data_IF_214742159797
#
_entry.id   IF_214742159797
#
_cell.length_a   1.000
_cell.length_b   1.000
_cell.length_c   1.000
_cell.angle_alpha   90.00
_cell.angle_beta   90.00
_cell.angle_gamma   90.00
#
_symmetry.space_group_name_H-M   'P 1'
#
loop_
_entity.id
_entity.type
_entity.pdbx_description
1 polymer ?
#
# COMPACT_ATOMS: atom_id res chain seq x y z
N UNK A 1 1.28 10.01 -8.82
CA UNK A 1 2.74 10.05 -8.49
C UNK A 1 2.73 11.66 -7.63
N UNK A 2 2.25 12.21 -9.02
CA UNK A 2 2.11 14.09 -7.90
C UNK A 2 2.01 14.02 -6.55
N UNK A 3 0.99 13.14 -5.78
CA UNK A 3 0.78 13.66 -4.43
C UNK A 3 1.64 12.77 -3.17
N UNK A 4 2.72 11.71 -4.16
CA UNK A 4 3.81 11.15 -3.37
C UNK A 4 4.76 12.34 -3.50
N UNK A 5 5.07 12.40 -4.48
CA UNK A 5 5.97 14.21 -4.58
C UNK A 5 5.65 15.38 -3.41
N UNK A 6 4.31 15.98 -3.48
CA UNK A 6 4.45 16.62 -2.14
C UNK A 6 4.32 16.49 -1.28
N UNK A 7 4.64 15.39 -0.83
CA UNK A 7 4.21 14.64 0.87
C UNK A 7 6.15 14.65 1.14
N UNK A 8 6.21 15.50 1.88
CA UNK A 8 7.53 15.80 2.19
C UNK A 8 8.18 14.34 2.95
N UNK A 9 9.51 14.59 3.31
CA UNK A 9 10.82 13.29 3.42
C UNK A 9 10.59 13.58 5.54
N UNK A 10 10.74 13.07 5.92
CA UNK A 10 10.44 11.37 5.64
C UNK A 10 9.09 10.83 5.59
N UNK A 11 8.45 10.09 4.41
CA UNK A 11 7.41 9.52 4.43
C UNK A 11 7.33 8.35 3.68
N UNK A 12 6.47 7.41 3.86
CA UNK A 12 6.14 6.07 4.16
C UNK A 12 5.17 5.62 2.75
N UNK A 13 5.27 4.77 2.03
CA UNK A 13 3.98 4.22 1.11
C UNK A 13 3.61 2.73 1.58
N UNK A 14 2.08 2.54 2.06
CA UNK A 14 1.36 1.20 2.67
C UNK A 14 0.40 1.30 1.10
N UNK A 15 0.57 -0.07 0.77
CA UNK A 15 -0.39 -0.71 -0.25
C UNK A 15 -1.16 -1.47 0.71
N UNK A 16 -2.63 -1.21 1.17
CA UNK A 16 -3.66 -1.40 1.14
C UNK A 16 -4.62 -1.91 1.11
N UNK A 17 -4.75 -3.21 0.93
CA UNK A 17 -5.84 -4.38 0.55
C UNK A 17 -4.83 -4.97 -1.29
N UNK A 18 -5.96 -5.72 -1.36
CA UNK A 18 -5.53 -6.84 -2.58
C UNK A 18 -5.16 -6.25 -3.91
N UNK A 19 -6.20 -5.10 -4.27
CA UNK A 19 -6.10 -4.25 -5.44
C UNK A 19 -4.60 -3.68 -5.42
N UNK A 20 -4.57 -2.50 -4.11
CA UNK A 20 -2.97 -2.23 -4.48
C UNK A 20 -1.73 -2.78 -4.22
N UNK A 21 -2.16 -4.53 -3.72
CA UNK A 21 -0.75 -5.01 -3.27
C UNK A 21 -0.23 -5.88 -4.68
N UNK A 22 -1.55 -6.11 -5.86
CA UNK A 22 -1.22 -7.47 -6.82
C UNK A 22 -2.38 -7.07 -7.73
N UNK A 23 -3.28 -5.95 -7.84
CA UNK A 23 -4.31 -5.78 -8.66
C UNK A 23 -5.57 -6.63 -7.87
N UNK A 24 -5.43 -7.59 -7.18
CA UNK A 24 -6.24 -7.86 -6.67
C UNK A 24 -7.55 -8.78 -7.67
N UNK A 25 -8.90 -8.79 -7.67
CA UNK A 25 -9.86 -9.39 -8.95
C UNK A 25 -9.85 -8.78 -9.74
N UNK A 26 -9.26 -7.55 -9.99
CA UNK A 26 -8.71 -6.71 -11.28
C UNK A 26 -7.56 -7.23 -12.32
N UNK A 27 -6.75 -8.24 -11.48
CA UNK A 27 -5.57 -8.66 -12.42
C UNK A 27 -5.79 -9.20 -13.90
N UNK A 28 -4.92 -8.37 -14.25
CA UNK A 28 -5.38 -8.88 -16.08
C UNK A 28 -6.00 -7.88 -16.22
N UNK A 29 -6.92 -7.03 -16.07
CA UNK A 29 -7.62 -6.20 -16.73
C UNK A 29 -6.49 -4.83 -17.61
N UNK A 30 -7.48 -5.05 -18.90
CA UNK A 30 -6.69 -3.45 -19.16
C UNK A 30 -6.86 -1.98 -18.39
N UNK A 31 -7.86 -2.15 -17.48
CA UNK A 31 -7.91 -0.73 -16.55
C UNK A 31 -7.31 -0.68 -15.51
N UNK A 32 -6.75 -1.34 -15.25
CA UNK A 32 -5.47 -1.24 -14.21
C UNK A 32 -3.65 -1.26 -14.55
N UNK A 33 -3.10 -0.79 -13.57
CA UNK A 33 -1.60 -0.33 -14.54
C UNK A 33 -0.79 -1.22 -13.72
N UNK A 34 -1.04 -2.65 -12.91
CA UNK A 34 -0.26 -3.51 -12.18
C UNK A 34 -0.40 -2.92 -10.97
N UNK A 35 0.73 -3.69 -10.09
CA UNK A 35 0.38 -3.46 -8.37
C UNK A 35 1.21 -2.01 -7.87
N UNK A 36 0.92 -1.33 -7.31
CA UNK A 36 1.60 -0.44 -6.58
C UNK A 36 3.13 -0.13 -6.24
N UNK A 37 3.71 -1.53 -6.14
CA UNK A 37 5.16 -1.85 -6.36
C UNK A 37 5.85 -1.58 -7.20
N UNK A 38 5.21 -1.49 -8.39
CA UNK A 38 5.38 -0.92 -9.76
C UNK A 38 5.67 0.37 -10.15
N UNK A 39 4.86 1.42 -9.44
CA UNK A 39 4.46 2.49 -9.39
C UNK A 39 5.63 3.51 -8.50
N UNK A 40 5.81 2.70 -7.12
CA UNK A 40 5.73 3.61 -6.04
C UNK A 40 6.98 2.85 -5.23
N UNK A 41 8.08 3.06 -4.16
CA UNK A 41 8.41 2.51 -3.08
C UNK A 41 7.69 1.90 -1.59
N UNK A 42 7.22 0.79 -2.13
CA UNK A 42 5.65 0.30 -1.10
C UNK A 42 6.65 0.16 0.45
N UNK A 43 6.56 0.93 1.47
CA UNK A 43 7.27 0.17 2.70
C UNK A 43 6.70 -1.06 3.42
N UNK A 44 4.99 -1.09 2.85
CA UNK A 44 4.15 -1.92 3.88
C UNK A 44 3.09 -2.31 3.10
N UNK A 45 2.97 -3.55 2.67
CA UNK A 45 1.49 -4.42 2.50
C UNK A 45 0.42 -4.86 3.39
N UNK A 46 -0.53 -4.48 3.53
CA UNK A 46 -1.84 -5.24 4.37
C UNK A 46 -2.66 -5.36 3.27
N UNK A 47 -2.90 -6.72 3.38
CA UNK A 47 -3.30 -7.47 2.49
C UNK A 47 -4.74 -7.66 3.34
N UNK A 48 -5.92 -8.08 2.12
CA UNK A 48 -7.36 -7.82 2.61
C UNK A 48 -8.23 -6.94 1.04
N UNK A 49 -9.51 -7.64 0.96
CA UNK A 49 -10.57 -7.14 0.35
C UNK A 49 -11.93 -6.64 0.33
N UNK A 50 -11.90 -5.74 1.16
CA UNK A 50 -11.08 -5.28 2.23
C UNK A 50 -10.25 -5.72 3.46
N UNK A 51 -8.95 -5.16 3.47
CA UNK A 51 -8.47 -5.91 4.87
C UNK A 51 -9.78 -5.22 6.32
N UNK A 52 -9.63 -5.84 7.19
CA UNK A 52 -10.35 -5.70 8.75
C UNK A 52 -9.62 -4.72 9.09
N UNK A 53 -10.34 -3.79 10.38
CA UNK A 53 -9.82 -1.90 10.37
C UNK A 53 -8.92 -2.36 11.56
N UNK A 54 -9.11 -3.97 12.38
CA UNK A 54 -8.01 -4.02 13.33
C UNK A 54 -6.64 -4.40 13.10
N UNK A 55 -6.45 -4.68 11.22
CA UNK A 55 -5.21 -5.69 10.84
C UNK A 55 -4.78 -3.93 10.19
N UNK A 56 -5.45 -3.17 9.78
CA UNK A 56 -4.90 -1.87 9.55
C UNK A 56 -3.76 -1.03 10.22
N UNK A 57 -4.77 -1.47 11.41
CA UNK A 57 -3.86 -0.32 12.63
C UNK A 57 -2.72 -1.30 13.21
N UNK A 58 -3.10 -2.59 13.27
CA UNK A 58 -1.54 -3.42 13.70
C UNK A 58 -0.60 -3.38 12.47
N UNK A 59 -0.70 -3.26 11.23
CA UNK A 59 0.11 -3.01 10.50
C UNK A 59 0.77 -1.65 10.43
N UNK A 60 -0.01 -0.81 10.72
CA UNK A 60 0.68 0.69 11.17
C UNK A 60 1.34 1.04 12.20
N UNK A 61 0.65 0.51 13.27
CA UNK A 61 1.79 0.08 14.34
C UNK A 61 3.37 -0.68 14.45
N UNK A 62 3.25 -2.24 14.12
CA UNK A 62 3.93 -2.68 13.34
C UNK A 62 4.69 -1.71 12.51
N UNK A 63 4.78 -1.00 11.36
CA UNK A 63 5.42 0.27 10.42
C UNK A 63 6.28 0.70 11.59
N UNK A 64 5.47 1.83 12.21
CA UNK A 64 6.31 2.78 13.13
C UNK A 64 7.06 2.33 14.15
N UNK A 65 6.60 0.92 15.17
CA UNK A 65 7.73 0.40 16.05
C UNK A 65 9.42 -0.16 15.03
N UNK A 66 9.37 -0.45 13.81
CA UNK A 66 10.29 -0.87 13.04
C UNK A 66 11.06 -0.02 12.80
N UNK A 67 11.01 1.14 12.83
CA UNK A 67 11.63 2.55 12.35
C UNK A 67 11.73 3.51 13.26
N UNK A 68 10.91 3.76 14.57
CA UNK A 68 12.00 4.08 15.87
C UNK A 68 13.02 4.00 16.14
#
# INVERSE_FOLDING_TARGET
LRAYVATPDPKWVVALGDCAADCGVFAGSPAVVGPLSGILPVDLHIRGCPPPPLDIVKGLLALIETRA
#
